data_IF_364435495975
#
_entry.id   IF_364435495975
#
_cell.length_a   1.000
_cell.length_b   1.000
_cell.length_c   1.000
_cell.angle_alpha   90.00
_cell.angle_beta   90.00
_cell.angle_gamma   90.00
#
_symmetry.space_group_name_H-M   'P 1'
#
loop_
_entity.id
_entity.type
_entity.pdbx_description
1 polymer ?
#
# COMPACT_ATOMS: atom_id res chain seq x y z
N UNK A 1 -5.91 19.88 6.27
CA UNK A 1 -5.57 18.57 7.75
C UNK A 1 -4.16 18.92 7.48
N UNK A 2 -3.11 18.95 8.50
CA UNK A 2 -1.79 18.15 8.45
C UNK A 2 -1.53 17.33 8.71
N UNK A 3 -0.22 16.75 8.18
CA UNK A 3 0.18 15.52 8.20
C UNK A 3 0.99 15.63 9.26
N UNK A 4 0.88 14.24 10.30
CA UNK A 4 1.37 13.86 11.17
C UNK A 4 2.97 13.75 11.50
N UNK A 5 3.54 14.20 11.85
CA UNK A 5 4.79 13.82 11.68
C UNK A 5 5.42 11.82 11.94
N UNK A 6 4.71 11.73 12.30
CA UNK A 6 4.85 10.16 12.55
C UNK A 6 4.68 9.57 11.24
N UNK A 7 3.56 10.05 10.42
CA UNK A 7 2.93 9.58 9.21
C UNK A 7 4.24 9.80 8.31
N UNK A 8 4.64 11.10 8.18
CA UNK A 8 5.65 11.67 7.22
C UNK A 8 7.20 10.43 7.59
N UNK A 9 7.38 10.49 8.95
CA UNK A 9 8.92 9.56 8.89
C UNK A 9 8.52 8.05 8.37
N UNK A 10 7.09 7.53 8.85
CA UNK A 10 6.68 6.23 8.15
C UNK A 10 6.87 6.14 6.47
N UNK A 11 6.81 7.02 5.80
CA UNK A 11 6.37 7.30 4.37
C UNK A 11 8.11 7.25 3.64
N UNK A 12 8.63 8.52 4.77
CA UNK A 12 9.86 8.37 4.38
C UNK A 12 10.67 7.01 4.14
N UNK A 13 10.31 6.28 5.40
CA UNK A 13 11.32 5.06 5.30
C UNK A 13 10.72 4.39 4.70
N UNK A 14 9.18 3.96 3.69
CA UNK A 14 8.71 3.33 2.84
C UNK A 14 9.51 3.80 1.47
N UNK A 15 9.76 5.29 1.18
CA UNK A 15 10.30 5.96 0.07
C UNK A 15 11.93 5.62 -0.12
N UNK A 16 12.92 4.72 1.20
CA UNK A 16 13.85 4.61 1.40
C UNK A 16 13.71 3.06 0.60
N UNK A 17 12.92 2.21 1.34
CA UNK A 17 12.96 0.68 0.58
C UNK A 17 12.34 0.34 -0.65
N UNK A 18 12.18 1.58 -1.02
CA UNK A 18 11.27 1.26 -2.37
C UNK A 18 12.57 1.37 -3.09
N UNK A 19 13.33 3.08 -2.74
CA UNK A 19 14.79 3.20 -3.56
C UNK A 19 15.80 2.13 -3.76
N UNK A 20 15.79 1.55 -2.62
CA UNK A 20 16.90 0.45 -2.14
C UNK A 20 16.92 -0.62 -2.87
N UNK A 21 15.36 -1.01 -3.07
CA UNK A 21 14.65 -2.10 -4.19
C UNK A 21 14.71 -1.39 -5.56
N UNK A 22 14.24 -0.09 -6.14
CA UNK A 22 14.57 -0.16 -7.37
C UNK A 22 16.29 0.09 -7.66
N UNK A 23 17.28 0.57 -6.89
CA UNK A 23 18.54 0.13 -7.06
C UNK A 23 18.79 -1.30 -7.48
N UNK A 24 18.79 -2.02 -6.64
CA UNK A 24 19.10 -3.47 -6.26
C UNK A 24 18.48 -4.37 -7.95
N UNK A 25 17.55 -3.45 -8.29
CA UNK A 25 17.25 -4.24 -9.78
C UNK A 25 18.06 -3.56 -11.06
N UNK A 26 18.93 -2.53 -10.55
CA UNK A 26 19.75 -1.88 -11.15
C UNK A 26 18.63 -1.10 -12.50
N UNK A 27 18.02 -0.20 -11.95
CA UNK A 27 17.08 0.50 -12.78
C UNK A 27 17.22 1.72 -12.14
N UNK A 28 17.08 3.20 -13.62
CA UNK A 28 16.79 4.15 -13.29
C UNK A 28 16.03 4.65 -13.20
N UNK A 29 15.65 5.71 -12.56
CA UNK A 29 14.07 6.35 -11.71
C UNK A 29 13.48 6.35 -13.01
N UNK A 30 13.95 6.51 -14.24
CA UNK A 30 13.53 6.86 -15.75
C UNK A 30 12.96 5.66 -15.92
N UNK A 31 13.55 4.75 -16.00
CA UNK A 31 13.48 2.92 -16.18
C UNK A 31 11.99 2.64 -15.58
N UNK A 32 12.24 2.82 -13.83
CA UNK A 32 10.85 2.48 -13.49
C UNK A 32 9.43 3.23 -13.12
N UNK A 33 10.02 4.41 -13.80
CA UNK A 33 8.61 5.56 -14.31
C UNK A 33 7.97 5.25 -15.35
N UNK A 34 8.46 4.70 -16.58
CA UNK A 34 8.12 4.03 -17.73
C UNK A 34 7.83 2.79 -17.71
N UNK A 35 8.42 1.55 -16.83
CA UNK A 35 7.42 0.33 -16.39
C UNK A 35 5.94 0.94 -15.41
N UNK A 36 6.21 1.66 -14.55
CA UNK A 36 4.69 2.11 -14.08
C UNK A 36 4.16 3.30 -14.87
N UNK A 37 4.16 3.66 -15.85
CA UNK A 37 3.34 4.34 -17.10
C UNK A 37 2.86 5.88 -16.04
N UNK A 38 3.76 6.13 -15.82
CA UNK A 38 4.01 7.26 -15.19
C UNK A 38 5.07 8.58 -15.17
N UNK A 39 5.26 10.07 -14.71
CA UNK A 39 6.11 10.38 -14.75
C UNK A 39 7.12 10.75 -13.77
N UNK A 40 8.42 10.95 -14.28
CA UNK A 40 9.81 10.84 -13.29
C UNK A 40 9.35 11.49 -11.85
N UNK A 41 8.45 12.54 -12.16
CA UNK A 41 8.63 13.14 -10.80
C UNK A 41 7.52 12.56 -9.95
N UNK A 42 6.10 12.10 -10.76
CA UNK A 42 5.32 11.69 -9.97
C UNK A 42 5.81 10.37 -9.22
N UNK A 43 7.13 9.65 -9.96
CA UNK A 43 7.93 8.46 -9.17
C UNK A 43 8.60 8.91 -7.91
N UNK A 44 9.03 9.74 -8.15
CA UNK A 44 10.20 10.89 -7.24
C UNK A 44 9.39 11.20 -5.85
N UNK A 45 8.34 11.53 -6.16
CA UNK A 45 7.14 11.23 -5.25
C UNK A 45 7.32 10.76 -3.78
N UNK A 46 7.51 9.11 -4.37
CA UNK A 46 7.06 8.01 -3.66
C UNK A 46 8.46 7.59 -3.21
N UNK A 47 9.49 8.22 -3.75
CA UNK A 47 10.77 7.64 -3.26
C UNK A 47 11.30 8.67 -2.07
N UNK A 48 10.34 10.06 -2.26
CA UNK A 48 10.22 10.99 -1.00
C UNK A 48 9.66 11.12 0.07
N UNK A 49 9.20 10.05 -0.17
CA UNK A 49 7.89 9.86 0.93
C UNK A 49 6.75 10.88 1.19
N UNK A 50 6.53 11.27 0.07
CA UNK A 50 5.67 12.60 0.09
C UNK A 50 4.09 12.12 0.50
N UNK A 51 3.26 12.94 1.12
CA UNK A 51 2.07 12.32 1.68
C UNK A 51 0.89 12.01 0.70
N UNK A 52 0.84 13.18 -1.02
CA UNK A 52 0.08 12.79 -1.76
C UNK A 52 0.70 12.05 -2.73
N UNK A 53 1.42 11.28 -2.91
CA UNK A 53 1.98 10.09 -3.66
C UNK A 53 0.81 9.17 -3.52
N UNK A 54 0.55 8.33 -5.09
CA UNK A 54 -0.74 7.62 -5.30
C UNK A 54 -0.69 6.28 -4.54
N UNK A 55 -1.26 6.02 -3.61
CA UNK A 55 -1.37 4.15 -3.25
C UNK A 55 -1.13 3.24 -4.55
N UNK A 56 -1.97 3.51 -5.46
CA UNK A 56 -2.12 2.98 -6.62
C UNK A 56 -0.66 2.61 -7.18
N UNK A 57 0.38 3.54 -7.56
CA UNK A 57 1.07 3.21 -7.90
C UNK A 57 2.26 2.97 -6.98
N UNK A 58 2.12 3.26 -5.99
CA UNK A 58 2.72 2.66 -4.76
C UNK A 58 2.63 0.87 -5.07
N UNK A 59 1.59 0.60 -4.85
CA UNK A 59 1.29 -1.22 -5.07
C UNK A 59 1.62 -1.83 -6.39
N UNK A 60 1.67 -0.71 -7.60
CA UNK A 60 2.34 -1.00 -8.35
C UNK A 60 3.96 -1.57 -8.85
N UNK A 61 4.09 -0.37 -7.79
CA UNK A 61 5.89 -0.61 -7.65
C UNK A 61 6.14 -1.59 -6.80
N UNK A 62 5.39 -1.56 -5.91
CA UNK A 62 5.76 -3.63 -5.19
C UNK A 62 5.37 -4.33 -5.56
N UNK A 63 4.52 -4.64 -6.56
CA UNK A 63 4.03 -5.74 -7.52
C UNK A 63 5.27 -6.01 -9.11
N UNK A 64 6.20 -4.29 -9.20
CA UNK A 64 7.06 -4.84 -9.85
C UNK A 64 8.36 -5.78 -9.76
N UNK A 65 8.53 -5.19 -7.90
CA UNK A 65 9.64 -5.34 -7.30
C UNK A 65 9.19 -7.58 -6.49
N UNK A 66 8.18 -7.68 -6.79
CA UNK A 66 7.69 -9.19 -6.87
C UNK A 66 6.66 -9.49 -5.26
N UNK A 67 6.94 -8.21 -4.36
CA UNK A 67 6.42 -7.77 -3.38
C UNK A 67 5.10 -7.18 -2.76
N UNK A 68 4.45 -7.75 -3.81
CA UNK A 68 2.68 -7.23 -3.62
C UNK A 68 2.01 -7.55 -1.85
N UNK A 69 2.67 -8.98 -1.72
CA UNK A 69 2.01 -9.38 -0.42
C UNK A 69 2.49 -8.55 0.82
N UNK A 70 3.49 -8.01 0.72
CA UNK A 70 3.69 -6.45 1.74
C UNK A 70 2.96 -5.59 1.77
N UNK A 71 1.81 -4.92 0.72
CA UNK A 71 0.66 -4.69 1.01
C UNK A 71 -0.15 -4.91 1.45
N UNK A 72 -0.51 -6.29 1.26
CA UNK A 72 -1.43 -7.55 2.02
C UNK A 72 -1.80 -7.22 3.48
N UNK A 73 -0.55 -6.81 3.92
CA UNK A 73 0.27 -7.44 5.04
C UNK A 73 0.04 -5.99 6.45
N UNK A 74 -0.60 -5.00 5.29
CA UNK A 74 -0.43 -3.44 5.82
C UNK A 74 -2.02 -3.45 6.67
N UNK A 75 -2.26 -2.57 7.89
CA UNK A 75 -3.29 -2.74 8.22
C UNK A 75 -4.40 -3.91 8.82
N UNK A 76 -3.52 -4.53 8.99
CA UNK A 76 -4.56 -6.44 9.37
C UNK A 76 -5.60 -6.19 10.23
N UNK A 77 -6.45 -7.08 9.97
CA UNK A 77 -7.86 -6.88 10.92
C UNK A 77 -7.61 -7.65 12.47
N UNK A 78 -8.06 -6.57 12.67
CA UNK A 78 -8.13 -6.83 14.64
C UNK A 78 -8.27 -8.30 15.31
N UNK A 79 -7.60 -9.21 15.53
CA UNK A 79 -8.25 -10.27 16.32
C UNK A 79 -9.18 -9.68 18.07
N UNK A 80 -10.03 -10.19 17.47
CA UNK A 80 -11.59 -10.16 18.51
C UNK A 80 -11.74 -10.31 19.36
N UNK A 81 -12.06 -9.86 19.72
CA UNK A 81 -11.72 -10.24 19.77
C UNK A 81 -13.12 -10.00 20.04
N UNK A 82 -13.47 -9.47 19.54
CA UNK A 82 -13.42 -9.77 19.94
C UNK A 82 -14.98 -9.86 19.61
N UNK A 83 -14.79 -10.02 19.70
CA UNK A 83 -15.60 -9.37 19.33
C UNK A 83 -16.55 -9.51 19.84
N UNK A 84 -16.75 -9.52 19.42
CA UNK A 84 -17.56 -9.44 19.61
C UNK A 84 -18.35 -9.37 19.03
N UNK A 85 -18.28 -9.33 19.28
CA UNK A 85 -18.46 -9.15 18.45
C UNK A 85 -19.37 -9.25 18.42
N UNK A 86 -19.22 -9.34 17.69
CA UNK A 86 -19.91 -9.20 16.85
C UNK A 86 -20.53 -9.49 16.74
N UNK A 87 -20.64 -9.86 16.43
CA UNK A 87 -21.18 -9.72 16.29
C UNK A 87 -21.52 -10.08 15.98
N UNK A 88 -22.26 -10.07 15.74
CA UNK A 88 -22.96 -9.99 15.41
C UNK A 88 -23.56 -9.66 14.23
N UNK A 89 -23.55 -10.22 14.38
CA UNK A 89 -23.81 -10.31 13.52
C UNK A 89 -24.06 -10.62 13.44
N UNK A 90 -24.16 -11.15 12.30
CA UNK A 90 -24.04 -11.12 12.04
C UNK A 90 -24.25 -11.46 11.40
N UNK A 91 -24.28 -11.90 10.85
CA UNK A 91 -24.24 -11.98 10.18
C UNK A 91 -24.07 -12.46 9.22
N UNK A 92 -23.97 -12.49 8.98
CA UNK A 92 -23.25 -12.80 8.06
C UNK A 92 -22.98 -13.37 7.07
N UNK A 93 -23.14 -13.53 6.91
CA UNK A 93 -22.31 -13.52 5.82
C UNK A 93 -21.61 -14.13 5.28
N UNK A 94 -21.52 -14.58 5.34
CA UNK A 94 -20.94 -14.41 4.60
C UNK A 94 -19.94 -14.44 4.03
N UNK A 95 -19.40 -14.82 3.62
CA UNK A 95 -18.69 -14.34 3.37
C UNK A 95 -18.12 -14.37 2.94
N UNK A 96 -17.88 -14.36 2.73
CA UNK A 96 -16.85 -14.01 2.56
C UNK A 96 -16.35 -13.91 1.94
N UNK A 97 -16.42 -13.91 1.61
CA UNK A 97 -15.51 -13.02 1.46
C UNK A 97 -15.45 -12.53 1.68
N UNK A 98 -15.50 -12.53 0.94
CA UNK A 98 -15.83 -11.37 1.19
C UNK A 98 -15.63 -10.73 0.48
N UNK A 99 -15.51 -11.09 0.16
CA UNK A 99 -15.96 -9.94 0.15
C UNK A 99 -15.82 -10.07 -0.46
N UNK A 100 -16.04 -10.73 -0.69
CA UNK A 100 -15.67 -9.78 -1.09
C UNK A 100 -16.56 -9.45 -1.68
N UNK A 101 -16.56 -9.66 -1.95
CA UNK A 101 -16.58 -9.15 -2.56
C UNK A 101 -17.37 -8.05 -2.09
N UNK A 102 -17.37 -8.96 -2.45
CA UNK A 102 -17.78 -7.86 -1.94
C UNK A 102 -18.24 -7.42 -1.96
N UNK A 103 -17.90 -7.33 -1.84
CA UNK A 103 -17.64 -6.91 -1.54
C UNK A 103 -17.52 -6.32 -1.55
N UNK A 104 -17.95 -6.22 -1.67
CA UNK A 104 -17.81 -5.14 -1.61
C UNK A 104 -18.06 -4.69 -1.17
N UNK A 105 -17.84 -4.99 -1.32
CA UNK A 105 -18.06 -3.89 -0.91
C UNK A 105 -18.24 -3.54 -0.03
N UNK A 106 -18.64 -3.43 -0.52
CA UNK A 106 -17.80 -2.39 0.01
C UNK A 106 -18.63 -2.48 0.52
#
# INVERSE_FOLDING_TARGET
MSTPPETLKSLEKLGQRIRANRIAQSWTVKEIAVRLLCSQNTYRAIEAGKPTASIGIVANTLWLFGQIDSLDAIAPIPLQTNTATRVRKSKSKPTAGIIGEDERDF
#
